data_IF_149992949477
#
_entry.id   IF_149992949477
#
_cell.length_a   1.000
_cell.length_b   1.000
_cell.length_c   1.000
_cell.angle_alpha   90.00
_cell.angle_beta   90.00
_cell.angle_gamma   90.00
#
_symmetry.space_group_name_H-M   'P 1'
#
loop_
_entity.id
_entity.type
_entity.pdbx_description
1 polymer ?
#
# COMPACT_ATOMS: atom_id res chain seq x y z
N UNK A 1 -54.74 -11.07 -22.94
CA UNK A 1 -54.37 -11.23 -21.77
C UNK A 1 -52.98 -11.27 -22.25
N UNK A 2 -52.22 -9.68 -21.59
CA UNK A 2 -51.19 -9.33 -21.94
C UNK A 2 -50.14 -9.85 -21.19
N UNK A 3 -48.94 -10.96 -21.44
CA UNK A 3 -47.91 -11.56 -20.55
C UNK A 3 -47.07 -10.30 -20.35
N UNK A 4 -46.37 -9.82 -19.27
CA UNK A 4 -45.89 -9.54 -18.50
C UNK A 4 -44.52 -9.92 -18.49
N UNK A 5 -43.21 -10.03 -19.53
CA UNK A 5 -41.84 -10.49 -19.34
C UNK A 5 -41.11 -9.71 -18.25
N UNK A 6 -41.25 -10.40 -16.46
CA UNK A 6 -40.37 -9.76 -15.83
C UNK A 6 -39.13 -10.12 -16.47
N UNK A 7 -38.06 -8.95 -16.86
CA UNK A 7 -37.09 -8.40 -16.85
C UNK A 7 -35.64 -8.86 -15.32
N UNK A 8 -35.63 -9.87 -15.02
CA UNK A 8 -34.64 -10.23 -13.84
C UNK A 8 -33.40 -9.59 -14.05
N UNK A 9 -33.30 -8.52 -13.30
CA UNK A 9 -31.74 -7.98 -13.26
C UNK A 9 -30.58 -8.29 -12.69
N UNK A 10 -30.45 -9.50 -12.88
CA UNK A 10 -29.23 -10.13 -12.13
C UNK A 10 -28.41 -9.14 -12.00
N UNK A 11 -28.03 -8.47 -11.18
CA UNK A 11 -26.65 -7.75 -10.26
C UNK A 11 -25.58 -8.92 -10.31
N UNK A 12 -24.72 -8.87 -11.38
CA UNK A 12 -23.79 -9.26 -11.29
C UNK A 12 -22.45 -8.32 -10.31
N UNK A 13 -22.66 -9.47 -8.99
CA UNK A 13 -21.81 -9.00 -8.03
C UNK A 13 -20.50 -9.24 -8.49
N UNK A 14 -19.87 -7.94 -9.31
CA UNK A 14 -18.44 -9.02 -9.61
C UNK A 14 -17.54 -8.67 -8.18
N UNK A 15 -16.55 -9.73 -8.30
CA UNK A 15 -15.73 -9.23 -7.00
C UNK A 15 -14.96 -8.61 -6.82
N UNK A 16 -14.89 -7.24 -6.03
CA UNK A 16 -14.29 -6.27 -5.72
C UNK A 16 -13.20 -6.49 -5.48
N UNK A 17 -12.05 -6.74 -6.34
CA UNK A 17 -10.71 -6.79 -6.58
C UNK A 17 -10.46 -5.70 -4.99
N UNK A 18 -9.99 -6.06 -3.63
CA UNK A 18 -9.08 -5.31 -3.35
C UNK A 18 -7.76 -4.82 -3.71
N UNK A 19 -7.50 -3.64 -3.80
CA UNK A 19 -6.24 -3.12 -4.36
C UNK A 19 -5.84 -2.70 -2.87
N UNK A 20 -4.45 -2.73 -2.47
CA UNK A 20 -3.71 -1.68 -1.37
C UNK A 20 -4.32 0.03 -1.94
N UNK A 21 -3.13 0.93 -1.30
CA UNK A 21 -3.86 1.96 -1.86
C UNK A 21 -4.04 1.91 -3.34
N UNK A 22 -5.43 2.09 -3.44
CA UNK A 22 -5.24 2.15 -5.30
C UNK A 22 -5.03 2.87 -6.06
N UNK A 23 -5.51 3.05 -7.00
CA UNK A 23 -4.45 3.73 -8.52
C UNK A 23 -3.98 4.75 -8.46
N UNK A 24 -4.78 5.57 -7.14
CA UNK A 24 -3.92 7.32 -6.84
C UNK A 24 -2.86 7.08 -5.68
N UNK A 25 -2.76 6.02 -4.91
CA UNK A 25 -2.16 6.41 -3.89
C UNK A 25 -1.04 5.45 -3.85
N UNK A 26 -0.89 4.29 -4.58
CA UNK A 26 0.31 3.81 -5.50
C UNK A 26 1.27 4.53 -5.81
N UNK A 27 0.60 5.24 -7.13
CA UNK A 27 1.35 6.31 -7.90
C UNK A 27 1.83 7.28 -7.27
N UNK A 28 0.94 8.00 -6.29
CA UNK A 28 1.34 8.99 -5.28
C UNK A 28 2.72 8.80 -4.48
N UNK A 29 2.44 7.66 -3.98
CA UNK A 29 3.70 6.98 -3.43
C UNK A 29 5.07 6.98 -4.35
N UNK A 30 4.93 5.77 -4.94
CA UNK A 30 5.76 5.93 -6.47
C UNK A 30 6.23 6.93 -7.02
N UNK A 31 5.94 7.80 -7.10
CA UNK A 31 6.34 9.32 -7.25
C UNK A 31 6.94 9.84 -6.74
N UNK A 32 6.70 10.31 -5.07
CA UNK A 32 7.35 10.96 -3.68
C UNK A 32 8.56 9.88 -4.08
N UNK A 33 8.38 8.72 -4.18
CA UNK A 33 9.82 7.83 -4.16
C UNK A 33 10.93 8.09 -4.96
N UNK A 34 10.42 8.48 -6.37
CA UNK A 34 10.93 8.57 -7.31
C UNK A 34 11.53 9.99 -6.98
N UNK A 35 11.45 10.95 -6.64
CA UNK A 35 11.37 12.19 -6.51
C UNK A 35 12.49 11.89 -5.68
N UNK A 36 13.08 11.12 -4.59
CA UNK A 36 13.93 11.30 -3.21
C UNK A 36 14.58 10.78 -3.40
N UNK A 37 14.65 9.41 -4.79
CA UNK A 37 16.30 8.67 -5.56
C UNK A 37 17.67 9.80 -5.27
N UNK A 38 18.63 9.04 -4.94
CA UNK A 38 19.63 9.55 -4.94
C UNK A 38 20.41 9.30 -6.41
N UNK A 39 20.92 10.12 -7.23
CA UNK A 39 21.33 10.56 -8.65
C UNK A 39 22.41 8.90 -8.86
N UNK A 40 22.53 8.14 -8.10
CA UNK A 40 23.25 7.14 -8.36
C UNK A 40 22.10 5.97 -8.73
N UNK A 41 21.19 5.73 -7.57
CA UNK A 41 20.29 4.92 -6.99
C UNK A 41 19.10 5.10 -8.47
N UNK A 42 19.03 6.21 -8.58
CA UNK A 42 18.35 6.32 -9.89
C UNK A 42 18.67 5.93 -11.32
N UNK A 43 19.95 6.26 -11.92
CA UNK A 43 20.25 5.76 -12.76
C UNK A 43 20.69 4.60 -13.39
N UNK A 44 20.74 3.96 -11.92
CA UNK A 44 20.96 2.32 -11.52
C UNK A 44 19.59 1.86 -12.13
N UNK A 45 18.91 2.41 -11.52
CA UNK A 45 17.16 1.70 -11.88
C UNK A 45 16.76 2.02 -13.07
N UNK A 46 17.19 3.36 -13.87
CA UNK A 46 16.83 3.36 -15.40
C UNK A 46 17.26 2.59 -15.92
N UNK A 47 18.37 1.74 -15.73
CA UNK A 47 19.06 0.70 -16.43
C UNK A 47 18.34 -0.01 -16.77
N UNK A 48 17.47 -0.77 -15.80
CA UNK A 48 16.71 -2.06 -15.42
C UNK A 48 15.36 -1.54 -16.33
N UNK A 49 14.68 -0.31 -16.05
CA UNK A 49 13.55 0.38 -16.14
C UNK A 49 13.14 0.73 -17.72
N UNK A 50 14.02 1.07 -18.33
CA UNK A 50 14.50 1.79 -19.52
C UNK A 50 14.20 3.24 -19.61
N UNK A 51 14.39 3.40 -18.31
CA UNK A 51 13.59 5.29 -18.19
C UNK A 51 12.29 5.40 -17.99
N UNK A 52 11.20 4.12 -17.75
CA UNK A 52 10.09 3.69 -17.22
C UNK A 52 9.47 4.32 -16.26
N UNK A 53 9.02 5.12 -15.51
CA UNK A 53 9.13 6.01 -14.06
C UNK A 53 8.45 4.99 -13.04
N UNK A 54 8.53 4.42 -12.11
CA UNK A 54 8.30 3.80 -10.77
C UNK A 54 7.03 3.63 -11.04
N UNK A 55 6.60 4.70 -10.68
CA UNK A 55 4.71 4.99 -10.69
C UNK A 55 3.93 4.14 -12.16
N UNK A 56 4.87 3.86 -12.69
CA UNK A 56 4.10 2.63 -13.69
C UNK A 56 4.16 1.20 -13.32
N UNK A 57 4.98 1.31 -12.01
CA UNK A 57 4.68 -0.14 -11.78
C UNK A 57 4.10 -0.09 -10.62
N UNK A 58 3.94 0.62 -9.92
CA UNK A 58 3.57 0.55 -8.76
C UNK A 58 2.27 -0.23 -8.61
N UNK A 59 1.12 -0.83 -9.61
CA UNK A 59 -0.01 -1.08 -9.57
C UNK A 59 0.66 -2.97 -10.01
N UNK A 60 2.05 -3.50 -10.08
CA UNK A 60 2.30 -4.10 -10.83
C UNK A 60 1.88 -5.56 -9.92
N UNK A 61 1.73 -5.75 -8.44
CA UNK A 61 1.31 -6.99 -7.81
C UNK A 61 -0.38 -7.33 -7.90
N UNK A 62 -0.77 -5.88 -7.79
CA UNK A 62 -2.17 -6.17 -7.88
C UNK A 62 -2.75 -6.62 -9.78
N UNK A 63 -2.28 -5.88 -11.18
CA UNK A 63 -2.27 -6.26 -11.78
C UNK A 63 -1.71 -7.59 -12.76
N UNK A 64 -0.50 -8.25 -11.37
CA UNK A 64 -0.60 -9.43 -11.98
C UNK A 64 -1.90 -10.51 -11.19
N UNK A 65 -2.36 -10.30 -10.30
CA UNK A 65 -3.66 -11.48 -10.03
C UNK A 65 -4.31 -12.27 -11.20
N UNK A 66 -4.53 -11.63 -11.86
CA UNK A 66 -5.07 -13.34 -13.06
C UNK A 66 -4.08 -13.83 -13.47
N UNK A 67 -2.83 -13.84 -12.79
CA UNK A 67 -1.69 -14.74 -13.53
C UNK A 67 -1.83 -16.19 -12.83
N UNK A 68 -1.69 -17.13 -13.87
CA UNK A 68 -1.90 -18.18 -12.73
C UNK A 68 -0.77 -18.68 -11.56
N UNK A 69 0.42 -17.96 -11.66
CA UNK A 69 1.43 -18.07 -10.42
C UNK A 69 0.57 -17.42 -9.53
N UNK A 70 0.02 -16.21 -9.46
CA UNK A 70 -0.07 -15.40 -8.13
C UNK A 70 -0.43 -15.71 -6.97
N UNK A 71 -1.14 -16.51 -6.82
CA UNK A 71 -1.47 -17.15 -5.39
C UNK A 71 -0.01 -17.68 -4.50
N UNK A 72 0.48 -18.40 -5.57
CA UNK A 72 2.01 -18.86 -4.92
C UNK A 72 3.03 -17.95 -4.77
N UNK A 73 3.37 -16.91 -5.59
CA UNK A 73 4.15 -16.13 -5.94
C UNK A 73 4.23 -14.73 -5.08
N UNK A 74 3.20 -13.98 -5.27
CA UNK A 74 2.73 -12.34 -5.01
C UNK A 74 1.37 -12.68 -4.05
N UNK A 75 0.73 -13.52 -3.75
CA UNK A 75 -0.74 -13.32 -2.74
C UNK A 75 -0.62 -12.88 -1.79
N UNK A 76 0.42 -12.96 -0.77
CA UNK A 76 1.06 -12.99 0.44
C UNK A 76 1.69 -11.80 0.47
N UNK A 77 2.10 -10.83 -0.73
CA UNK A 77 2.99 -9.65 -0.45
C UNK A 77 1.66 -8.65 -0.27
N UNK A 78 0.89 -8.58 -0.50
CA UNK A 78 -0.34 -7.48 0.05
C UNK A 78 -0.39 -6.97 1.47
N UNK A 79 -0.08 -7.72 2.69
CA UNK A 79 -0.06 -7.89 3.57
C UNK A 79 0.97 -7.96 4.53
N UNK A 80 0.55 -7.99 5.85
CA UNK A 80 1.60 -8.20 7.06
C UNK A 80 0.81 -7.98 8.29
N UNK A 81 1.26 -9.33 9.10
CA UNK A 81 0.15 -8.91 10.78
C UNK A 81 1.05 -8.45 11.47
N UNK A 82 0.80 -7.73 12.36
CA UNK A 82 1.27 -7.11 13.74
C UNK A 82 0.95 -8.39 14.78
N UNK A 83 1.60 -8.55 16.13
CA UNK A 83 1.03 -9.06 17.27
C UNK A 83 0.04 -7.68 18.11
N UNK A 84 -0.68 -8.05 18.71
CA UNK A 84 -1.29 -6.87 19.62
C UNK A 84 -0.66 -5.85 20.72
N UNK A 85 0.80 -5.90 20.19
CA UNK A 85 1.55 -4.60 20.37
C UNK A 85 1.87 -4.24 19.76
N UNK A 86 1.46 -4.64 18.20
CA UNK A 86 2.07 -3.96 17.03
C UNK A 86 3.38 -3.96 16.72
N UNK A 87 3.89 -4.93 17.27
CA UNK A 87 5.69 -5.76 16.75
C UNK A 87 5.20 -6.41 15.72
N UNK A 88 6.11 -7.03 15.02
CA UNK A 88 6.30 -8.01 13.91
C UNK A 88 6.24 -9.35 14.18
N UNK A 89 5.61 -9.91 14.42
CA UNK A 89 5.75 -11.25 15.37
C UNK A 89 6.30 -12.65 14.30
N UNK A 90 7.43 -12.75 14.98
CA UNK A 90 8.03 -14.28 14.67
C UNK A 90 7.12 -15.79 14.77
N UNK A 91 5.75 -15.57 15.20
CA UNK A 91 4.91 -16.71 15.41
C UNK A 91 4.05 -16.33 13.91
N UNK A 92 4.07 -15.08 13.57
CA UNK A 92 3.04 -14.75 12.38
C UNK A 92 3.52 -15.57 11.09
N UNK A 93 4.70 -15.52 11.39
CA UNK A 93 5.75 -16.28 9.63
C UNK A 93 4.90 -17.77 9.32
N UNK A 94 4.12 -18.18 10.61
CA UNK A 94 4.04 -19.81 10.70
C UNK A 94 2.30 -19.84 10.16
N UNK A 95 1.95 -18.60 10.57
CA UNK A 95 -0.07 -18.48 10.51
C UNK A 95 -0.38 -17.96 9.07
N UNK A 96 1.24 -16.86 8.34
CA UNK A 96 0.19 -16.30 7.16
C UNK A 96 1.31 -16.70 6.22
N UNK A 97 0.71 -17.74 5.65
CA UNK A 97 1.59 -18.57 4.25
C UNK A 97 2.85 -18.51 4.55
N UNK A 98 3.20 -19.42 5.46
CA UNK A 98 4.96 -19.83 5.64
C UNK A 98 5.90 -18.59 5.34
N UNK A 99 5.18 -17.67 5.88
CA UNK A 99 6.50 -16.49 6.16
C UNK A 99 6.63 -15.49 4.70
N UNK A 100 5.65 -15.75 3.66
CA UNK A 100 5.57 -15.03 2.44
C UNK A 100 4.46 -13.85 2.63
N UNK A 101 5.15 -12.78 3.57
CA UNK A 101 4.37 -11.87 3.77
C UNK A 101 5.25 -10.73 3.27
N UNK A 102 4.56 -8.76 3.10
CA UNK A 102 5.13 -8.34 2.39
C UNK A 102 6.63 -7.44 3.60
N UNK A 103 6.61 -7.97 4.66
CA UNK A 103 8.04 -7.77 5.11
C UNK A 103 8.83 -8.36 4.53
N UNK A 104 8.16 -9.74 5.35
CA UNK A 104 9.45 -11.05 4.31
C UNK A 104 10.19 -10.96 3.53
N UNK A 105 9.38 -10.56 2.24
CA UNK A 105 10.06 -10.29 1.08
C UNK A 105 10.79 -9.21 1.01
N UNK A 106 10.73 -8.18 2.01
CA UNK A 106 11.11 -6.84 1.78
C UNK A 106 12.95 -7.83 2.10
N UNK A 107 13.27 -8.05 3.28
CA UNK A 107 14.03 -8.76 3.04
C UNK A 107 14.88 -9.79 2.54
N UNK A 108 13.96 -10.53 1.81
CA UNK A 108 14.69 -11.66 0.56
C UNK A 108 14.98 -10.67 -0.45
N UNK A 109 14.61 -9.62 -0.78
CA UNK A 109 14.76 -8.52 -1.87
C UNK A 109 16.16 -7.86 -1.72
N UNK A 110 16.42 -7.83 0.05
CA UNK A 110 17.68 -7.30 -0.72
C UNK A 110 18.69 -8.24 -0.48
N UNK A 111 18.38 -8.95 -0.07
CA UNK A 111 19.39 -10.33 -0.41
C UNK A 111 19.67 -10.59 -1.51
N UNK A 112 18.64 -11.00 -2.22
CA UNK A 112 18.82 -11.04 -3.68
C UNK A 112 19.47 -10.51 -4.24
N UNK A 113 19.38 -8.90 -4.00
CA UNK A 113 19.49 -7.79 -4.58
C UNK A 113 21.22 -7.07 -4.83
N UNK A 114 21.94 -7.56 -3.58
CA UNK A 114 22.85 -7.46 -2.95
C UNK A 114 23.89 -7.41 -4.33
N UNK A 115 24.18 -8.52 -4.73
CA UNK A 115 24.87 -8.41 -6.13
C UNK A 115 24.10 -8.12 -7.71
N UNK A 116 23.50 -7.46 -7.84
CA UNK A 116 22.31 -7.19 -8.62
C UNK A 116 22.35 -6.96 -9.72
N UNK A 117 24.03 -6.26 -10.15
CA UNK A 117 24.71 -5.97 -11.61
C UNK A 117 24.69 -7.74 -11.74
N UNK A 118 24.85 -8.91 -11.39
CA UNK A 118 25.24 -9.92 -11.96
C UNK A 118 23.64 -10.50 -12.12
N UNK A 119 22.77 -10.25 -11.40
CA UNK A 119 21.63 -10.76 -12.15
C UNK A 119 20.61 -10.73 -13.37
N UNK A 120 20.47 -11.54 -13.99
CA UNK A 120 19.43 -11.21 -15.17
C UNK A 120 18.53 -9.96 -15.00
N UNK A 121 18.65 -9.11 -16.04
CA UNK A 121 17.54 -7.81 -16.45
C UNK A 121 16.11 -8.38 -15.33
N UNK A 122 15.28 -9.54 -16.17
CA UNK A 122 14.48 -9.51 -15.18
C UNK A 122 14.32 -9.47 -14.05
N UNK A 123 15.01 -10.30 -13.41
CA UNK A 123 14.99 -10.81 -11.90
C UNK A 123 14.98 -9.24 -11.16
N UNK A 124 15.85 -8.31 -11.77
CA UNK A 124 15.71 -7.33 -11.34
C UNK A 124 14.89 -5.85 -11.42
N UNK A 125 13.97 -6.57 -12.66
CA UNK A 125 13.75 -5.59 -13.02
C UNK A 125 12.00 -6.24 -12.24
N UNK A 126 11.97 -7.41 -12.05
CA UNK A 126 10.55 -8.35 -11.32
C UNK A 126 10.84 -7.11 -9.64
N UNK A 127 12.13 -7.74 -9.09
CA UNK A 127 12.51 -7.00 -7.82
C UNK A 127 12.15 -5.63 -7.24
N UNK A 128 11.87 -4.72 -8.48
CA UNK A 128 12.20 -3.01 -8.65
C UNK A 128 10.56 -3.27 -8.63
N UNK A 129 9.62 -3.92 -9.18
CA UNK A 129 8.59 -3.82 -9.44
C UNK A 129 7.41 -4.49 -7.99
N UNK A 130 8.02 -5.55 -7.41
CA UNK A 130 7.29 -5.60 -6.01
C UNK A 130 7.51 -4.75 -4.93
N UNK A 131 8.95 -4.41 -5.01
CA UNK A 131 9.46 -3.44 -3.65
C UNK A 131 8.56 -2.21 -4.14
N UNK A 132 8.47 -1.20 -5.27
CA UNK A 132 7.53 -0.32 -5.82
C UNK A 132 5.95 -0.80 -5.26
N UNK A 133 5.31 -1.65 -5.36
CA UNK A 133 4.31 -2.08 -4.69
C UNK A 133 3.67 -2.75 -3.13
N UNK A 134 5.41 -3.19 -2.49
CA UNK A 134 5.29 -3.86 -1.45
C UNK A 134 5.27 -2.72 0.12
N UNK A 135 5.79 -1.43 -0.28
CA UNK A 135 6.50 -0.74 0.44
C UNK A 135 5.20 0.03 1.06
N UNK A 136 4.35 0.04 -0.38
CA UNK A 136 3.02 1.52 -0.40
C UNK A 136 2.32 0.34 0.51
N UNK A 137 1.77 -0.87 0.50
CA UNK A 137 0.91 -1.92 0.94
C UNK A 137 1.07 -1.55 2.79
N UNK A 138 1.90 -2.58 3.25
CA UNK A 138 2.50 -2.43 4.29
C UNK A 138 2.52 -1.47 5.54
N UNK A 139 1.98 -0.07 4.47
CA UNK A 139 1.84 1.07 5.08
C UNK A 139 0.12 1.46 4.88
N UNK A 140 -0.05 0.59 4.19
CA UNK A 140 -1.72 1.07 3.67
C UNK A 140 -2.92 0.24 5.22
N UNK A 141 -3.28 1.34 5.70
CA UNK A 141 -4.17 0.79 7.12
C UNK A 141 -5.62 -0.13 6.86
N UNK A 142 -5.45 -0.54 5.72
CA UNK A 142 -6.58 -1.57 5.05
C UNK A 142 -5.71 -3.23 4.72
N UNK A 143 -4.40 -2.96 4.70
CA UNK A 143 -2.98 -4.21 4.72
C UNK A 143 -2.71 -4.17 5.55
N UNK A 144 -2.47 -3.39 6.81
CA UNK A 144 -1.86 -3.49 8.40
C UNK A 144 -2.83 -4.65 8.62
N UNK A 145 -2.14 -5.71 9.31
CA UNK A 145 -3.65 -6.86 9.78
C UNK A 145 -2.51 -7.05 11.17
N UNK A 146 -3.65 -7.68 12.38
CA UNK A 146 -3.59 -7.67 13.73
C UNK A 146 -4.06 -9.18 13.70
N UNK A 147 -3.23 -9.99 14.72
CA UNK A 147 -3.49 -11.25 15.26
C UNK A 147 -5.01 -11.44 15.88
N UNK A 148 -4.98 -10.56 16.85
CA UNK A 148 -6.69 -10.24 17.69
C UNK A 148 -7.57 -10.17 16.27
N UNK A 149 -7.27 -10.11 15.29
CA UNK A 149 -8.03 -9.72 14.40
C UNK A 149 -8.72 -8.36 14.59
N UNK A 150 -8.38 -7.02 14.40
CA UNK A 150 -8.35 -6.09 13.94
C UNK A 150 -8.33 -5.72 12.70
N UNK A 151 -8.89 -4.73 12.36
CA UNK A 151 -9.11 -4.87 10.55
C UNK A 151 -9.57 -6.12 9.78
N UNK A 152 -10.46 -6.38 9.91
CA UNK A 152 -10.80 -7.70 9.24
C UNK A 152 -11.28 -7.44 7.82
N UNK A 153 -11.78 -6.21 7.87
CA UNK A 153 -11.20 -5.57 6.19
C UNK A 153 -12.39 -5.74 5.42
N UNK A 154 -13.92 -6.82 6.43
CA UNK A 154 -14.99 -7.01 5.52
C UNK A 154 -15.89 -6.47 5.90
N UNK A 155 -16.34 -5.27 6.94
CA UNK A 155 -17.47 -4.65 7.11
C UNK A 155 -17.57 -3.70 6.28
N UNK A 156 -19.03 -3.31 5.38
CA UNK A 156 -19.11 -2.23 5.15
C UNK A 156 -19.53 -0.93 5.77
N UNK A 157 -19.58 0.25 5.36
CA UNK A 157 -19.80 1.29 5.89
C UNK A 157 -20.49 2.59 4.92
N UNK A 158 -20.95 3.47 5.16
CA UNK A 158 -21.78 4.21 4.39
C UNK A 158 -20.47 5.56 4.84
N UNK A 159 -20.19 6.04 3.22
CA UNK A 159 -19.61 7.17 3.10
C UNK A 159 -20.11 7.95 1.95
N UNK A 160 -20.50 9.21 2.27
CA UNK A 160 -21.06 10.72 1.68
C UNK A 160 -22.48 9.20 0.55
N UNK A 161 -23.15 9.05 1.81
CA UNK A 161 -24.16 8.21 1.06
C UNK A 161 -24.11 6.99 0.54
N UNK A 162 -23.09 6.71 0.27
CA UNK A 162 -23.03 5.12 -0.50
C UNK A 162 -22.40 4.05 0.48
N UNK A 163 -23.05 2.69 -0.20
CA UNK A 163 -22.48 1.51 0.80
C UNK A 163 -21.09 1.35 -0.04
N UNK A 164 -20.20 1.44 1.18
CA UNK A 164 -18.81 1.02 0.69
C UNK A 164 -18.04 0.13 1.77
N UNK A 165 -17.03 -0.96 1.03
CA UNK A 165 -16.00 -1.58 1.64
C UNK A 165 -15.31 -0.84 2.51
N UNK A 166 -14.94 -0.68 3.71
CA UNK A 166 -14.05 -0.63 4.54
C UNK A 166 -12.60 -0.47 3.73
N UNK A 167 -12.33 -1.59 3.36
CA UNK A 167 -10.93 -2.06 2.96
C UNK A 167 -10.92 -0.84 1.75
N UNK A 168 -11.97 -0.93 0.34
CA UNK A 168 -12.10 0.14 -0.88
C UNK A 168 -11.83 1.66 0.21
N UNK A 169 -12.43 1.69 0.99
CA UNK A 169 -12.43 3.16 1.47
C UNK A 169 -11.17 3.57 1.97
N UNK A 170 -10.45 3.07 2.30
CA UNK A 170 -9.19 2.90 3.19
C UNK A 170 -7.89 3.47 1.32
N UNK A 171 -8.60 2.32 0.11
CA UNK A 171 -7.77 2.48 -0.72
C UNK A 171 -8.09 3.51 -1.66
N UNK A 172 -8.91 3.68 -1.86
CA UNK A 172 -9.50 4.76 -3.17
C UNK A 172 -10.54 5.84 -2.50
N UNK A 173 -11.24 5.83 -1.30
CA UNK A 173 -12.42 7.03 -1.73
C UNK A 173 -12.10 8.08 -0.91
N UNK A 174 -11.10 7.69 0.05
CA UNK A 174 -10.71 8.66 1.53
C UNK A 174 -9.70 9.28 0.41
N UNK A 175 -9.24 8.85 -0.21
CA UNK A 175 -8.23 9.78 -0.85
C UNK A 175 -8.09 10.78 -1.90
N UNK A 176 -9.26 10.20 -3.02
CA UNK A 176 -9.29 10.87 -4.04
C UNK A 176 -10.45 11.84 -3.58
N UNK A 177 -11.48 11.38 -2.27
CA UNK A 177 -11.97 12.95 -1.89
C UNK A 177 -11.15 13.63 -1.07
N UNK A 178 -10.17 13.58 -0.50
CA UNK A 178 -9.44 14.30 0.01
C UNK A 178 -8.65 15.39 -1.27
N UNK A 179 -8.34 14.75 -2.34
CA UNK A 179 -7.91 15.54 -3.52
C UNK A 179 -9.12 16.41 -4.22
N UNK A 180 -10.07 15.91 -3.88
CA UNK A 180 -11.13 16.74 -4.08
C UNK A 180 -11.74 17.82 -3.62
N UNK A 181 -11.63 17.79 -2.46
CA UNK A 181 -12.07 18.75 -1.38
C UNK A 181 -10.95 19.67 -1.43
N UNK A 182 -9.63 19.89 -1.63
CA UNK A 182 -8.88 20.80 -2.59
C UNK A 182 -8.70 21.52 -3.75
N UNK A 183 -9.85 21.05 -4.08
CA UNK A 183 -10.64 22.17 -5.21
C UNK A 183 -9.00 21.38 -6.61
N UNK A 184 -8.67 19.95 -6.52
CA UNK A 184 -7.90 19.76 -7.48
C UNK A 184 -7.73 18.08 -8.22
N UNK A 185 -7.98 18.19 -9.90
CA UNK A 185 -7.78 17.02 -10.48
C UNK A 185 -7.33 15.80 -9.62
N UNK A 186 -7.85 14.37 -9.71
CA UNK A 186 -7.22 13.34 -9.58
C UNK A 186 -6.08 12.96 -10.41
N UNK A 187 -4.75 13.29 -10.12
CA UNK A 187 -3.93 13.24 -10.33
C UNK A 187 -2.56 12.57 -8.96
N UNK A 188 -2.07 12.05 -9.18
CA UNK A 188 -0.68 11.59 -8.68
C UNK A 188 0.43 12.00 -8.28
N UNK A 189 0.49 13.12 -9.25
CA UNK A 189 1.74 13.96 -9.00
C UNK A 189 1.39 15.36 -8.45
N UNK A 190 0.34 15.89 -8.87
CA UNK A 190 -0.23 16.91 -7.42
C UNK A 190 -0.04 16.23 -6.27
N UNK A 191 -1.04 15.16 -6.28
CA UNK A 191 -0.83 14.69 -4.82
C UNK A 191 0.68 14.37 -4.23
N UNK A 192 1.25 13.90 -4.81
CA UNK A 192 2.79 14.26 -4.33
C UNK A 192 3.14 15.46 -3.89
N UNK A 193 3.23 16.34 -4.51
CA UNK A 193 3.57 18.06 -5.02
C UNK A 193 2.78 18.07 -3.15
N UNK A 194 2.12 17.93 -3.02
CA UNK A 194 0.82 18.17 -1.58
C UNK A 194 2.05 17.16 -0.49
N UNK A 195 2.65 15.98 -0.70
CA UNK A 195 2.79 14.87 0.26
C UNK A 195 4.24 15.27 0.88
N UNK A 196 5.18 15.72 -0.37
CA UNK A 196 6.31 15.63 -0.54
C UNK A 196 7.00 16.68 0.38
N UNK A 197 6.72 16.94 1.22
CA UNK A 197 6.97 18.30 2.05
C UNK A 197 8.19 17.92 3.57
N UNK A 198 8.53 16.94 3.52
CA UNK A 198 9.02 16.51 5.07
C UNK A 198 10.72 16.99 4.65
N UNK A 199 10.97 17.60 5.70
CA UNK A 199 12.38 17.81 5.62
C UNK A 199 13.50 16.92 5.57
N UNK A 200 14.60 17.28 5.50
CA UNK A 200 15.83 16.14 5.79
C UNK A 200 15.73 15.30 7.31
N UNK A 201 15.77 15.95 8.61
CA UNK A 201 15.70 15.68 9.70
C UNK A 201 14.32 14.82 9.76
N UNK A 202 13.36 14.83 9.47
CA UNK A 202 12.08 14.24 9.50
C UNK A 202 12.01 12.63 8.49
N UNK A 203 12.71 13.14 7.38
CA UNK A 203 13.00 11.93 6.50
C UNK A 203 14.14 10.88 7.03
N UNK A 204 14.66 11.21 7.91
CA UNK A 204 16.18 10.30 8.72
C UNK A 204 15.52 9.67 9.54
N UNK A 205 14.70 10.22 10.12
CA UNK A 205 13.68 9.45 11.22
C UNK A 205 12.66 8.80 11.03
N UNK A 206 12.10 8.71 9.88
CA UNK A 206 10.91 7.94 9.31
C UNK A 206 11.33 6.36 8.55
N UNK A 207 12.62 6.72 7.86
CA UNK A 207 13.14 5.95 7.09
C UNK A 207 14.38 5.30 8.11
N UNK A 208 14.60 5.53 9.41
CA UNK A 208 15.16 4.49 10.36
C UNK A 208 14.86 3.14 9.84
N UNK A 209 16.15 2.28 10.11
CA UNK A 209 15.82 0.46 10.44
C UNK A 209 15.74 0.30 8.59
N UNK A 210 14.71 -0.32 8.83
CA UNK A 210 14.15 -1.29 7.28
C UNK A 210 12.41 -1.98 7.24
N UNK A 211 12.30 -2.64 7.22
CA UNK A 211 10.87 -3.16 6.41
C UNK A 211 10.15 -3.65 7.87
N UNK A 212 10.48 -4.05 8.78
CA UNK A 212 10.25 -4.31 9.82
C UNK A 212 9.82 -3.22 10.72
N UNK A 213 11.32 -2.44 11.10
CA UNK A 213 10.82 -1.51 11.77
C UNK A 213 9.52 -0.19 11.57
N UNK A 214 9.20 -0.01 9.94
CA UNK A 214 8.59 0.75 9.32
C UNK A 214 7.03 -0.33 9.21
N UNK A 215 7.05 -1.36 8.91
CA UNK A 215 6.08 -1.41 9.70
C UNK A 215 5.18 -1.99 11.31
N UNK A 216 6.08 -1.76 11.43
CA UNK A 216 5.81 -1.66 13.22
C UNK A 216 5.27 -0.36 12.95
N UNK A 217 5.66 0.75 13.02
CA UNK A 217 5.26 2.10 12.84
C UNK A 217 4.21 2.66 12.57
N UNK A 218 3.49 2.03 10.89
CA UNK A 218 2.24 1.93 10.65
C UNK A 218 1.71 1.54 11.22
N UNK A 219 1.77 -0.20 11.94
CA UNK A 219 0.60 -0.55 12.98
C UNK A 219 -0.05 -0.12 14.07
N UNK A 220 1.28 0.57 14.58
CA UNK A 220 1.23 1.74 15.62
C UNK A 220 0.21 2.75 15.60
N UNK A 221 0.67 3.33 14.01
CA UNK A 221 -0.16 4.31 13.64
C UNK A 221 -1.50 3.98 13.45
N UNK A 222 -1.80 3.38 12.86
CA UNK A 222 -2.77 2.82 12.27
C UNK A 222 -4.04 2.24 13.46
N UNK A 223 -3.24 1.58 14.30
CA UNK A 223 -3.96 0.95 15.29
C UNK A 223 -5.30 1.78 15.79
N UNK A 224 -5.21 3.26 16.42
CA UNK A 224 -6.05 3.40 17.15
C UNK A 224 -7.20 3.90 16.05
N UNK A 225 -7.17 4.67 14.85
CA UNK A 225 -7.72 4.55 13.73
C UNK A 225 -9.13 3.10 13.52
N UNK A 226 -8.58 1.90 13.16
CA UNK A 226 -8.83 0.37 12.93
C UNK A 226 -9.41 0.53 14.24
N UNK A 227 -9.18 0.39 15.84
CA UNK A 227 -9.73 -0.13 17.07
C UNK A 227 -11.24 0.93 17.03
N UNK A 228 -10.85 1.67 16.81
CA UNK A 228 -12.33 3.20 17.05
C UNK A 228 -13.13 2.64 16.47
N UNK A 229 -13.12 2.50 15.13
CA UNK A 229 -14.40 2.09 14.20
C UNK A 229 -14.59 0.19 14.77
N UNK A 230 -13.91 -0.46 14.78
CA UNK A 230 -14.50 -1.76 15.32
C UNK A 230 -15.20 -1.74 16.13
N UNK A 231 -14.36 -0.92 17.92
CA UNK A 231 -15.48 -1.03 18.64
C UNK A 231 -16.40 -0.13 18.58
N UNK A 232 -16.57 0.81 18.06
CA UNK A 232 -18.00 2.06 18.00
C UNK A 232 -19.04 0.95 17.00
N UNK A 233 -18.80 -0.11 15.83
CA UNK A 233 -19.41 -0.38 14.78
C UNK A 233 -19.94 0.53 14.46
N UNK A 234 -19.15 1.78 13.87
CA UNK A 234 -19.88 2.59 12.64
C UNK A 234 -19.97 2.18 11.47
N UNK A 235 -21.15 2.33 11.07
CA UNK A 235 -21.73 2.00 10.11
C UNK A 235 -22.10 3.47 8.77
N UNK A 236 -21.74 4.48 9.52
CA UNK A 236 -21.45 5.69 9.24
C UNK A 236 -20.10 6.74 9.73
N UNK A 237 -19.01 6.23 7.77
CA UNK A 237 -17.87 7.14 8.05
C UNK A 237 -18.39 8.78 7.94
N UNK A 238 -18.35 8.87 9.41
CA UNK A 238 -19.41 10.47 9.87
C UNK A 238 -17.78 11.45 9.55
N UNK A 239 -18.12 12.92 10.00
CA UNK A 239 -16.93 13.65 9.98
C UNK A 239 -15.76 13.68 11.33
N UNK A 240 -16.15 13.00 12.34
CA UNK A 240 -15.56 12.54 13.42
C UNK A 240 -14.52 11.36 12.92
N UNK A 241 -15.01 10.55 12.52
CA UNK A 241 -13.83 9.63 11.59
C UNK A 241 -13.11 10.26 10.86
N UNK A 242 -13.46 10.90 9.90
CA UNK A 242 -12.63 11.12 8.84
C UNK A 242 -11.66 12.27 9.46
N UNK A 243 -11.86 13.09 10.30
CA UNK A 243 -11.00 14.12 10.83
C UNK A 243 -9.73 12.91 11.63
N UNK A 244 -9.99 11.95 12.32
CA UNK A 244 -8.72 10.83 12.56
C UNK A 244 -8.22 10.03 10.90
N UNK A 245 -9.26 9.57 10.14
CA UNK A 245 -8.80 8.84 9.21
C UNK A 245 -7.78 9.33 8.11
N UNK A 246 -7.97 10.65 7.50
CA UNK A 246 -7.68 11.03 6.44
C UNK A 246 -6.21 12.07 6.83
N UNK A 247 -6.17 12.69 8.31
CA UNK A 247 -4.30 12.55 7.78
C UNK A 247 -3.75 11.57 8.30
N UNK A 248 -4.03 10.63 9.22
CA UNK A 248 -3.70 9.18 9.01
C UNK A 248 -3.55 8.60 7.57
N UNK A 249 -4.09 8.57 6.58
CA UNK A 249 -3.88 7.87 5.04
C UNK A 249 -2.75 8.76 4.94
N UNK A 250 -2.60 10.69 4.55
CA UNK A 250 -1.55 11.37 4.17
C UNK A 250 -0.56 10.58 4.68
N UNK A 251 -0.20 11.01 6.17
CA UNK A 251 0.98 10.61 6.63
C UNK A 251 1.63 9.25 6.29
N UNK A 252 0.68 8.20 6.32
CA UNK A 252 0.80 6.46 5.89
C UNK A 252 1.46 6.63 4.30
N UNK A 253 0.84 7.30 3.77
CA UNK A 253 1.30 7.57 2.17
C UNK A 253 2.62 8.39 1.73
N UNK A 254 3.08 9.66 2.84
CA UNK A 254 4.31 10.13 2.87
C UNK A 254 5.25 9.42 3.28
N UNK A 255 5.25 8.39 4.23
CA UNK A 255 6.26 7.42 5.19
C UNK A 255 5.72 6.83 4.32
N UNK A 256 5.38 6.05 3.25
CA UNK A 256 6.01 5.09 2.60
C UNK A 256 6.57 5.23 1.30
N UNK A 257 6.16 7.01 0.63
CA UNK A 257 7.07 6.91 -0.61
C UNK A 257 8.54 6.84 -0.04
N UNK A 258 8.62 7.90 1.66
CA UNK A 258 10.18 8.31 1.75
C UNK A 258 10.93 7.31 2.08
N UNK A 259 10.26 5.82 2.90
CA UNK A 259 10.60 4.36 2.66
C UNK A 259 11.05 3.82 1.81
N UNK A 260 10.04 3.74 0.64
CA UNK A 260 10.58 3.19 -0.83
C UNK A 260 11.39 3.42 -1.25
N UNK A 261 11.83 5.48 -1.33
CA UNK A 261 13.14 5.53 -1.59
C UNK A 261 14.47 5.34 -1.17
N UNK A 262 14.25 5.02 0.40
CA UNK A 262 15.40 4.56 0.60
C UNK A 262 15.89 3.12 0.81
N UNK A 263 14.63 2.30 1.22
CA UNK A 263 14.92 0.80 0.53
C UNK A 263 15.91 0.96 -0.94
N UNK A 264 15.19 2.02 -2.00
CA UNK A 264 16.11 1.18 -3.55
C UNK A 264 17.40 2.53 -3.20
N UNK A 265 17.22 3.48 -2.56
CA UNK A 265 19.00 3.75 -2.33
C UNK A 265 19.68 2.98 -1.75
N UNK A 266 19.17 2.68 -0.70
CA UNK A 266 20.40 1.27 0.28
C UNK A 266 20.44 -0.05 -0.93
N UNK A 267 19.64 -0.29 -1.69
CA UNK A 267 19.92 -1.31 -2.24
C UNK A 267 20.36 -0.99 -4.11
N UNK A 268 20.44 0.02 -4.62
CA UNK A 268 20.93 0.59 -5.79
C UNK A 268 22.01 1.72 -6.09
N UNK A 269 21.80 2.29 -4.65
CA UNK A 269 22.96 3.95 -4.27
C UNK A 269 24.37 3.28 -4.43
N UNK A 270 24.55 1.89 -4.27
CA UNK A 270 26.13 1.15 -4.01
C UNK A 270 27.08 1.51 -4.95
#
# INVERSE_FOLDING_TARGET
MKRFTTLAVVLLLLPQIAFGWGRLGHRTIAEIAERNLTPKAKANIERYTKGTPLWKYSLFVDEYRNHPDYKEALDGLHASIADSDCTSPQIVRNRYRDGKDGVTAMYTFREQLKNYKELPDSIVLYAIKCITHIVADFNCPSHVRYVDNANKGGFLAIFNGKKVGVHRFWDTWLIESLQKQRGQKINHQLYADHLNTLSKKEIKKITKGWAQEWFEDAARSCRPVIYWVDDRKIETLDKEFLDKAAPLAESQMQKAGYQMAAALNAIFGK
#
